data_IF_983445806655
#
_entry.id   IF_983445806655
#
_cell.length_a   1.000
_cell.length_b   1.000
_cell.length_c   1.000
_cell.angle_alpha   90.00
_cell.angle_beta   90.00
_cell.angle_gamma   90.00
#
_symmetry.space_group_name_H-M   'P 1'
#
loop_
_entity.id
_entity.type
_entity.pdbx_description
1 polymer ?
#
# COMPACT_ATOMS: atom_id res chain seq x y z
N UNK A 1 13.94 11.42 -23.97
CA UNK A 1 13.14 10.34 -24.07
C UNK A 1 11.89 10.50 -24.18
N UNK A 2 11.42 10.83 -24.85
CA UNK A 2 9.67 10.92 -25.34
C UNK A 2 9.14 9.13 -25.13
N UNK A 3 8.26 8.90 -24.35
CA UNK A 3 7.58 7.94 -24.59
C UNK A 3 5.87 8.09 -23.85
N UNK A 4 5.36 8.88 -24.91
CA UNK A 4 3.91 8.16 -24.73
C UNK A 4 3.51 7.92 -26.25
N UNK A 5 2.92 6.86 -26.96
CA UNK A 5 1.51 6.72 -26.96
C UNK A 5 1.31 5.26 -27.14
N UNK A 6 -0.32 5.25 -26.79
CA UNK A 6 -0.91 4.13 -26.94
C UNK A 6 -1.10 2.99 -25.86
N UNK A 7 -2.15 2.66 -25.00
CA UNK A 7 -2.65 1.96 -24.53
C UNK A 7 -4.16 2.54 -23.35
N UNK A 8 -4.49 3.82 -23.88
CA UNK A 8 -6.53 3.46 -23.58
C UNK A 8 -6.76 2.23 -24.29
N UNK A 9 -6.63 1.39 -23.39
CA UNK A 9 -7.98 0.08 -23.49
C UNK A 9 -8.61 0.70 -22.54
N UNK A 10 -9.89 1.24 -22.64
CA UNK A 10 -10.96 1.21 -21.59
C UNK A 10 -11.01 0.91 -20.88
N UNK A 11 -11.01 1.70 -19.46
CA UNK A 11 -11.11 2.39 -18.57
C UNK A 11 -12.60 2.56 -18.64
N UNK A 12 -13.38 1.64 -17.76
CA UNK A 12 -15.06 1.69 -17.09
C UNK A 12 -14.98 3.71 -17.64
N UNK A 13 -16.03 4.22 -17.58
CA UNK A 13 -16.04 6.33 -18.25
C UNK A 13 -16.09 6.20 -16.50
N UNK A 14 -14.62 6.98 -15.96
CA UNK A 14 -14.39 7.85 -15.15
C UNK A 14 -16.07 8.08 -14.22
N UNK A 15 -16.24 8.15 -13.14
CA UNK A 15 -17.48 8.94 -12.64
C UNK A 15 -16.98 10.30 -12.78
N UNK A 16 -18.07 10.92 -13.64
CA UNK A 16 -18.26 12.30 -14.11
C UNK A 16 -17.95 13.06 -13.06
N UNK A 17 -17.02 14.34 -13.71
CA UNK A 17 -15.98 15.05 -12.96
C UNK A 17 -17.62 15.70 -11.54
N UNK A 18 -18.37 15.64 -11.61
CA UNK A 18 -19.55 15.70 -10.63
C UNK A 18 -19.31 14.74 -9.05
N UNK A 19 -19.05 13.78 -9.54
CA UNK A 19 -19.18 12.42 -8.69
C UNK A 19 -17.55 12.67 -7.67
N UNK A 20 -16.48 13.21 -8.12
CA UNK A 20 -15.22 13.64 -7.42
C UNK A 20 -15.33 14.51 -6.74
N UNK A 21 -16.17 15.61 -7.15
CA UNK A 21 -16.07 16.82 -6.61
C UNK A 21 -17.42 17.23 -5.84
N UNK A 22 -18.38 16.13 -5.34
CA UNK A 22 -18.96 16.07 -4.22
C UNK A 22 -18.61 14.56 -3.62
N UNK A 23 -17.48 13.47 -3.63
CA UNK A 23 -16.89 12.92 -3.02
C UNK A 23 -15.82 13.92 -2.12
N UNK A 24 -15.19 15.03 -2.47
CA UNK A 24 -14.41 15.89 -2.28
C UNK A 24 -15.25 16.90 -0.70
N UNK A 25 -16.41 17.33 -1.16
CA UNK A 25 -17.24 17.62 -0.39
C UNK A 25 -17.90 16.89 1.11
N UNK A 26 -18.28 15.01 1.00
CA UNK A 26 -18.16 14.79 1.75
C UNK A 26 -17.29 14.15 2.68
N UNK A 27 -16.08 14.37 2.18
CA UNK A 27 -15.03 14.24 2.81
C UNK A 27 -14.60 15.14 3.83
N UNK A 28 -14.85 16.55 3.05
CA UNK A 28 -14.06 17.59 3.88
C UNK A 28 -15.48 17.86 5.07
N UNK A 29 -16.66 17.24 4.91
CA UNK A 29 -17.96 17.46 5.99
C UNK A 29 -17.41 16.66 6.88
N UNK A 30 -16.56 15.27 7.04
CA UNK A 30 -16.88 14.26 8.02
C UNK A 30 -16.02 15.24 9.26
N UNK A 31 -16.39 14.32 10.48
CA UNK A 31 -16.09 14.53 11.57
C UNK A 31 -14.73 14.52 11.63
N UNK A 32 -13.46 15.44 12.74
CA UNK A 32 -11.87 15.15 12.87
C UNK A 32 -11.43 13.99 13.12
N UNK A 33 -12.40 13.44 14.00
CA UNK A 33 -12.15 11.43 14.09
C UNK A 33 -12.86 10.91 13.58
N UNK A 34 -13.26 10.73 12.27
CA UNK A 34 -14.23 9.85 11.40
C UNK A 34 -12.87 9.36 10.60
N UNK A 35 -12.66 8.12 10.72
CA UNK A 35 -11.12 7.01 9.78
C UNK A 35 -11.16 7.28 8.38
N UNK A 36 -11.68 8.11 7.34
CA UNK A 36 -11.46 8.52 6.51
C UNK A 36 -11.00 9.95 6.44
N UNK A 37 -11.21 10.71 7.48
CA UNK A 37 -10.64 11.92 7.55
C UNK A 37 -9.35 12.17 7.60
N UNK A 38 -8.18 11.52 7.45
CA UNK A 38 -7.54 11.41 7.24
C UNK A 38 -6.80 11.55 5.77
N UNK A 39 -7.77 11.29 4.98
CA UNK A 39 -7.44 11.07 3.08
C UNK A 39 -7.29 12.87 2.95
N UNK A 40 -7.96 13.95 4.09
CA UNK A 40 -8.09 15.37 3.44
C UNK A 40 -6.54 15.87 3.59
N UNK A 41 -5.95 15.19 4.72
CA UNK A 41 -4.96 16.04 4.80
C UNK A 41 -3.46 15.61 3.94
N UNK A 42 -3.95 14.83 2.61
CA UNK A 42 -3.00 14.51 1.83
C UNK A 42 -2.26 14.94 1.06
N UNK A 43 -1.69 15.26 0.49
CA UNK A 43 -1.65 16.02 -1.23
C UNK A 43 -2.46 15.42 -2.59
N UNK A 44 -2.67 14.06 -2.83
CA UNK A 44 -2.83 13.47 -3.61
C UNK A 44 -5.04 13.87 -3.40
N UNK A 45 -5.15 14.29 -2.45
CA UNK A 45 -6.43 14.92 -2.38
C UNK A 45 -7.01 16.15 -3.02
N UNK A 46 -6.09 17.02 -3.28
CA UNK A 46 -6.25 17.84 -4.05
C UNK A 46 -6.33 17.68 -5.95
N UNK A 47 -5.44 16.81 -5.93
CA UNK A 47 -5.63 16.47 -7.97
C UNK A 47 -7.02 15.75 -7.95
N UNK A 48 -7.20 16.26 -9.11
CA UNK A 48 -8.19 15.00 -9.87
C UNK A 48 -7.65 13.37 -9.84
N UNK A 49 -6.19 13.20 -10.40
CA UNK A 49 -5.99 12.02 -10.75
C UNK A 49 -5.38 11.47 -8.96
N UNK A 50 -4.56 12.09 -8.37
CA UNK A 50 -4.29 11.47 -6.95
C UNK A 50 -5.40 11.21 -5.98
N UNK A 51 -6.65 12.09 -6.19
CA UNK A 51 -8.06 11.36 -5.49
C UNK A 51 -8.85 10.36 -5.99
N UNK A 52 -8.93 10.16 -7.23
CA UNK A 52 -9.18 8.99 -7.65
C UNK A 52 -8.27 7.80 -7.78
N UNK A 53 -7.06 7.86 -7.75
CA UNK A 53 -6.00 6.91 -7.26
C UNK A 53 -6.60 6.40 -5.86
N UNK A 54 -6.39 7.31 -5.00
CA UNK A 54 -6.34 7.35 -3.37
C UNK A 54 -7.70 6.44 -3.03
N UNK A 55 -9.19 6.87 -4.01
CA UNK A 55 -10.04 6.24 -3.49
C UNK A 55 -11.17 5.59 -4.16
N UNK A 56 -10.48 5.93 -5.53
CA UNK A 56 -11.92 5.02 -6.67
C UNK A 56 -10.75 4.28 -7.41
N UNK A 57 -9.29 3.68 -6.92
CA UNK A 57 -8.37 2.66 -7.78
C UNK A 57 -9.50 1.79 -7.56
N UNK A 58 -9.93 0.75 -8.71
CA UNK A 58 -10.43 -0.59 -8.76
C UNK A 58 -9.51 -1.72 -8.84
N UNK A 59 -8.07 -1.12 -8.86
CA UNK A 59 -6.87 -2.17 -8.68
C UNK A 59 -6.59 -2.18 -7.32
N UNK A 60 -6.75 -1.26 -6.36
CA UNK A 60 -6.53 -1.62 -5.42
C UNK A 60 -6.72 -2.50 -4.74
N UNK A 61 -5.77 -3.87 -4.20
CA UNK A 61 -6.31 -4.96 -3.18
C UNK A 61 -5.48 -4.64 -2.01
N UNK A 62 -6.40 -4.71 -1.28
CA UNK A 62 -5.51 -4.90 0.59
C UNK A 62 -4.92 -6.04 0.68
N UNK A 63 -3.89 -6.11 0.37
CA UNK A 63 -2.93 -7.32 1.13
C UNK A 63 -2.45 -7.51 2.46
N UNK A 64 -2.82 -8.24 3.09
CA UNK A 64 -1.76 -8.40 4.75
C UNK A 64 -0.58 -8.80 4.27
N UNK A 65 0.27 -8.92 4.83
CA UNK A 65 1.79 -9.78 4.89
C UNK A 65 1.50 -10.81 5.02
N UNK A 66 0.77 -11.94 5.16
CA UNK A 66 0.34 -13.26 4.91
C UNK A 66 -0.17 -13.48 3.44
N UNK A 67 -1.36 -12.71 3.53
CA UNK A 67 -1.22 -12.52 1.42
C UNK A 67 -0.16 -12.68 1.08
N UNK A 68 0.74 -11.88 1.35
CA UNK A 68 2.21 -11.20 0.65
C UNK A 68 2.60 -12.03 0.20
N UNK A 69 2.80 -13.03 1.35
CA UNK A 69 3.62 -14.69 1.47
C UNK A 69 3.20 -15.59 0.37
N UNK A 70 2.00 -15.43 0.48
CA UNK A 70 1.24 -16.72 -0.40
C UNK A 70 1.64 -16.15 -1.98
N UNK A 71 1.37 -14.91 -2.13
CA UNK A 71 1.95 -14.26 -3.48
C UNK A 71 3.30 -14.69 -4.37
N UNK A 72 4.22 -14.11 -3.22
CA UNK A 72 5.15 -14.09 -3.83
C UNK A 72 5.60 -15.63 -3.75
N UNK A 73 5.46 -16.71 -2.46
CA UNK A 73 5.55 -17.85 -3.41
C UNK A 73 4.95 -18.15 -4.38
N UNK A 74 3.89 -18.29 -4.43
CA UNK A 74 3.11 -18.54 -5.45
C UNK A 74 3.95 -18.23 -7.22
N UNK A 75 4.98 -16.85 -7.09
CA UNK A 75 5.42 -16.32 -8.31
C UNK A 75 6.82 -16.37 -8.54
N UNK A 76 7.18 -17.56 -7.09
CA UNK A 76 8.93 -18.24 -7.17
C UNK A 76 9.47 -16.58 -6.80
N UNK A 77 8.92 -15.96 -6.02
CA UNK A 77 10.10 -15.22 -5.56
C UNK A 77 10.21 -14.79 -3.96
N UNK A 78 11.48 -14.94 -3.44
CA UNK A 78 11.62 -14.59 -1.82
C UNK A 78 12.03 -12.84 -1.39
N UNK A 79 10.77 -13.16 -0.78
CA UNK A 79 10.92 -12.19 0.11
C UNK A 79 12.70 -11.76 0.68
N UNK A 80 12.69 -10.42 0.64
CA UNK A 80 14.36 -9.90 1.77
C UNK A 80 13.99 -8.31 2.63
N UNK A 81 12.89 -8.43 2.90
CA UNK A 81 12.52 -7.45 3.71
C UNK A 81 11.52 -6.34 2.40
N UNK A 82 10.56 -5.52 3.76
CA UNK A 82 9.91 -3.75 3.37
C UNK A 82 11.60 -2.80 3.47
N UNK A 83 10.98 -2.39 2.04
CA UNK A 83 11.26 -0.35 1.80
C UNK A 83 10.71 0.39 3.09
N UNK A 84 11.34 0.62 4.17
CA UNK A 84 10.75 1.31 5.07
C UNK A 84 12.03 2.63 4.98
N UNK A 85 10.38 3.95 5.08
CA UNK A 85 11.09 4.99 4.97
C UNK A 85 11.21 5.71 6.56
N UNK A 86 10.66 5.17 7.73
CA UNK A 86 10.94 5.23 9.16
C UNK A 86 11.98 3.89 9.26
N UNK A 87 13.21 4.84 9.74
CA UNK A 87 14.27 3.46 10.43
C UNK A 87 13.68 3.09 11.74
N UNK A 88 13.06 3.80 12.49
CA UNK A 88 12.09 3.26 13.77
C UNK A 88 11.58 1.82 14.07
N UNK A 89 10.80 2.03 12.67
CA UNK A 89 9.78 0.62 12.53
C UNK A 89 10.92 -0.84 12.86
N UNK A 90 12.43 -0.54 12.03
CA UNK A 90 12.90 -1.43 12.03
C UNK A 90 13.14 -1.97 13.27
N UNK A 91 13.69 -0.79 14.12
CA UNK A 91 14.24 -1.38 15.63
C UNK A 91 12.64 -1.83 16.42
N UNK A 92 11.71 -0.98 16.59
CA UNK A 92 10.40 -1.89 17.06
C UNK A 92 10.33 -3.11 16.49
N UNK A 93 10.45 -3.45 15.50
CA UNK A 93 10.08 -4.91 14.82
C UNK A 93 10.98 -6.00 15.37
N UNK A 94 12.30 -5.37 15.29
CA UNK A 94 13.51 -6.27 15.87
C UNK A 94 13.38 -6.15 17.46
N UNK A 95 12.91 -5.48 17.66
CA UNK A 95 12.58 -5.65 19.77
C UNK A 95 11.71 -6.67 19.82
N UNK A 96 10.77 -6.73 18.94
CA UNK A 96 9.61 -8.00 19.58
C UNK A 96 9.80 -8.97 18.60
N UNK A 97 10.33 -9.29 17.47
CA UNK A 97 10.69 -10.00 17.10
C UNK A 97 12.75 -10.41 16.82
N UNK A 98 13.04 -10.82 18.27
CA UNK A 98 14.63 -11.22 18.28
C UNK A 98 15.33 -12.28 17.51
N UNK A 99 14.48 -13.32 17.27
CA UNK A 99 14.83 -14.70 16.58
C UNK A 99 14.72 -14.56 14.64
N UNK A 100 13.74 -13.07 14.40
CA UNK A 100 14.27 -12.54 12.78
C UNK A 100 15.20 -10.94 12.80
N UNK A 101 16.14 -11.07 13.15
CA UNK A 101 16.80 -9.65 12.81
C UNK A 101 17.14 -9.26 11.17
N UNK A 102 16.68 -10.17 10.59
CA UNK A 102 16.97 -9.71 9.01
C UNK A 102 15.40 -9.08 8.60
N UNK A 103 14.10 -9.57 9.51
CA UNK A 103 13.06 -8.41 9.63
C UNK A 103 12.22 -9.00 8.02
N UNK A 104 12.96 -10.72 7.51
CA UNK A 104 12.61 -11.30 6.54
C UNK A 104 11.28 -12.30 6.48
N UNK A 105 10.58 -12.72 7.70
CA UNK A 105 9.51 -13.49 7.98
C UNK A 105 8.02 -12.59 7.80
N UNK A 106 7.32 -12.60 6.53
CA UNK A 106 6.21 -12.44 6.61
C UNK A 106 5.46 -12.65 7.70
N UNK A 107 5.29 -13.96 8.00
CA UNK A 107 4.39 -14.02 9.47
C UNK A 107 4.88 -13.26 10.69
N UNK A 108 5.77 -12.70 10.77
CA UNK A 108 5.82 -11.87 11.73
C UNK A 108 5.46 -10.29 11.93
N UNK A 109 5.92 -10.11 10.60
CA UNK A 109 5.27 -8.68 9.89
C UNK A 109 3.87 -8.33 9.58
N UNK A 110 3.18 -9.24 9.52
CA UNK A 110 1.56 -9.99 9.57
C UNK A 110 0.91 -9.72 11.05
N UNK A 111 1.80 -10.26 12.30
CA UNK A 111 1.83 -10.11 13.77
C UNK A 111 2.02 -8.51 14.20
N UNK A 112 3.74 -7.73 13.57
CA UNK A 112 3.34 -6.70 14.12
C UNK A 112 2.50 -5.70 13.55
N UNK A 113 1.99 -5.84 12.54
CA UNK A 113 1.15 -5.10 11.20
C UNK A 113 -0.32 -4.58 12.07
N UNK A 114 -0.62 -6.05 12.95
CA UNK A 114 -1.94 -5.90 14.00
C UNK A 114 -1.93 -5.51 15.05
N UNK A 115 -0.33 -5.39 15.71
CA UNK A 115 -0.39 -4.49 16.99
C UNK A 115 0.10 -2.81 17.12
N UNK A 116 0.52 -2.70 15.21
CA UNK A 116 0.97 -1.31 14.63
C UNK A 116 0.29 -0.95 13.31
N UNK A 117 -0.91 -0.80 13.63
CA UNK A 117 -1.86 -0.68 12.38
C UNK A 117 -0.95 0.58 11.19
N UNK A 118 -0.68 1.41 11.85
CA UNK A 118 -0.17 2.75 11.30
C UNK A 118 1.15 2.28 10.79
N UNK A 119 1.75 1.05 10.54
CA UNK A 119 3.38 0.69 9.91
C UNK A 119 3.21 1.18 8.59
N UNK A 120 2.18 0.81 7.85
CA UNK A 120 2.01 0.70 6.57
C UNK A 120 0.88 1.68 6.32
N UNK A 121 0.89 2.77 6.82
CA UNK A 121 -0.18 3.92 6.47
C UNK A 121 -0.33 4.03 4.84
N UNK A 122 0.88 3.72 3.97
CA UNK A 122 0.73 4.08 2.67
C UNK A 122 0.38 2.45 1.54
N UNK A 123 1.77 2.38 1.45
CA UNK A 123 1.56 0.95 0.28
C UNK A 123 2.91 -0.12 0.89
N UNK A 124 2.85 -1.24 0.90
CA UNK A 124 3.82 -1.80 0.92
C UNK A 124 4.68 -1.71 -0.12
N UNK A 125 6.35 -1.53 0.47
CA UNK A 125 7.07 -1.61 -0.80
C UNK A 125 8.35 -2.26 -0.32
N UNK A 126 8.75 -3.14 -0.73
CA UNK A 126 9.45 -4.53 -0.52
C UNK A 126 10.41 -5.10 -1.82
N UNK A 127 11.57 -5.39 -1.06
CA UNK A 127 12.23 -5.75 -1.80
C UNK A 127 12.69 -7.58 -1.87
N UNK A 128 12.55 -8.04 -3.25
CA UNK A 128 12.38 -9.34 -3.85
C UNK A 128 13.72 -9.87 -4.18
N UNK A 129 14.02 -10.74 -4.88
CA UNK A 129 14.56 -11.63 -5.22
C UNK A 129 14.06 -12.96 -6.22
N UNK A 130 14.39 -13.33 -7.15
CA UNK A 130 13.81 -14.86 -7.92
C UNK A 130 14.29 -15.79 -7.27
N UNK A 131 13.32 -16.64 -6.45
CA UNK A 131 13.42 -18.10 -5.99
C UNK A 131 14.64 -18.71 -7.29
N UNK A 132 15.95 -19.53 -6.52
CA UNK A 132 17.01 -20.24 -7.09
C UNK A 132 15.99 -21.69 -7.32
N UNK A 133 15.61 -21.54 -8.31
CA UNK A 133 14.66 -23.12 -8.83
C UNK A 133 15.64 -24.32 -8.20
N UNK A 134 15.03 -25.41 -7.76
CA UNK A 134 16.00 -26.60 -7.45
C UNK A 134 17.03 -26.78 -8.66
N UNK A 135 18.48 -27.08 -8.51
CA UNK A 135 19.43 -27.21 -9.35
C UNK A 135 19.17 -28.72 -9.25
#
# INVERSE_FOLDING_TARGET
MHWVPRLMRLKPPLPQDHGVRHARQILLALPTDHPARGVVDTPEFFTLDGLHDLIFNIQETRYTPRSLKALLTSSGLNFLGFDLDDPSIKQKFAAEFPDDPKACDLDNWDIFEQNHPGTFTEMYQLWCRRSVGPT
#
